data_IF_881184462830
#
_entry.id   IF_881184462830
#
_cell.length_a   1.000
_cell.length_b   1.000
_cell.length_c   1.000
_cell.angle_alpha   90.00
_cell.angle_beta   90.00
_cell.angle_gamma   90.00
#
_symmetry.space_group_name_H-M   'P 1'
#
loop_
_entity.id
_entity.type
_entity.pdbx_description
1 polymer ?
#
# COMPACT_ATOMS: atom_id res chain seq x y z
N UNK A 1 16.83 -1.63 2.03
CA UNK A 1 15.95 -0.40 2.04
C UNK A 1 16.70 0.32 3.05
N UNK A 2 16.37 1.79 3.03
CA UNK A 2 16.85 2.93 4.25
C UNK A 2 15.91 3.15 4.96
N UNK A 3 15.95 2.99 6.62
CA UNK A 3 15.02 3.28 7.49
C UNK A 3 14.00 3.96 7.39
N UNK A 4 15.15 5.44 6.76
CA UNK A 4 14.26 6.73 6.24
C UNK A 4 13.32 6.80 4.81
N UNK A 5 13.54 5.74 4.28
CA UNK A 5 12.16 5.71 3.71
C UNK A 5 11.25 4.92 4.15
N UNK A 6 11.41 3.90 4.64
CA UNK A 6 9.83 2.74 5.00
C UNK A 6 9.47 4.00 6.22
N UNK A 7 9.88 4.93 6.80
CA UNK A 7 8.96 5.83 7.69
C UNK A 7 8.48 6.74 6.99
N UNK A 8 8.95 7.12 5.88
CA UNK A 8 8.16 8.17 5.19
C UNK A 8 7.08 7.15 4.10
N UNK A 9 7.38 5.95 3.93
CA UNK A 9 5.63 5.75 3.22
C UNK A 9 5.05 5.16 4.55
N UNK A 10 5.46 4.81 5.90
CA UNK A 10 4.43 4.78 6.93
C UNK A 10 3.52 6.30 7.16
N UNK A 11 4.35 7.16 7.44
CA UNK A 11 4.06 8.65 7.48
C UNK A 11 3.04 8.86 6.45
N UNK A 12 3.11 8.38 5.16
CA UNK A 12 2.00 9.10 4.26
C UNK A 12 1.11 8.26 4.22
N UNK A 13 1.24 7.01 4.15
CA UNK A 13 -0.14 5.88 4.26
C UNK A 13 -0.97 6.26 6.02
N UNK A 14 -0.12 6.77 6.62
CA UNK A 14 -1.22 7.00 7.91
C UNK A 14 -1.89 8.59 7.33
N UNK A 15 -1.39 9.64 6.65
CA UNK A 15 -1.80 10.64 6.29
C UNK A 15 -3.00 10.22 5.20
N UNK A 16 -3.05 9.29 4.82
CA UNK A 16 -3.84 9.19 3.56
C UNK A 16 -4.97 8.13 3.99
N UNK A 17 -4.61 7.39 4.73
CA UNK A 17 -6.12 6.68 5.50
C UNK A 17 -6.24 7.69 7.07
N UNK A 18 -5.78 8.31 7.75
CA UNK A 18 -6.63 9.13 8.70
C UNK A 18 -7.26 10.03 7.99
N UNK A 19 -7.03 10.82 6.60
CA UNK A 19 -8.02 11.45 6.13
C UNK A 19 -9.62 11.18 5.92
N UNK A 20 -10.07 9.73 6.45
CA UNK A 20 -11.10 9.08 5.89
C UNK A 20 -12.20 9.39 4.69
N UNK A 21 -10.74 10.04 3.80
CA UNK A 21 -11.65 10.36 2.33
C UNK A 21 -11.86 9.14 1.52
N UNK A 22 -12.71 8.77 1.43
CA UNK A 22 -12.79 7.08 0.28
C UNK A 22 -11.65 7.12 -0.98
N UNK A 23 -11.71 8.32 -1.34
CA UNK A 23 -10.61 8.51 -2.91
C UNK A 23 -9.29 8.69 -2.58
N UNK A 24 -9.08 9.28 -1.30
CA UNK A 24 -7.77 8.94 -0.46
C UNK A 24 -7.10 7.68 -0.21
N UNK A 25 -7.71 7.26 -0.11
CA UNK A 25 -7.64 5.56 0.68
C UNK A 25 -8.26 4.84 -0.59
N UNK A 26 -8.95 4.34 -1.78
CA UNK A 26 -8.54 4.20 -2.87
C UNK A 26 -7.47 4.23 -3.34
N UNK A 27 -7.23 5.47 -3.52
CA UNK A 27 -5.72 5.78 -4.67
C UNK A 27 -4.31 5.14 -3.42
N UNK A 28 -4.40 5.20 -2.15
CA UNK A 28 -3.31 5.11 -1.40
C UNK A 28 -2.18 3.92 -2.23
N UNK A 29 -2.24 3.02 -2.50
CA UNK A 29 -1.60 1.62 -3.12
C UNK A 29 -0.83 2.35 -4.23
N UNK A 30 -1.57 2.58 -5.29
CA UNK A 30 -0.53 3.65 -6.60
C UNK A 30 -0.12 4.98 -6.05
N UNK A 31 -0.45 5.74 -5.22
CA UNK A 31 0.14 6.55 -4.58
C UNK A 31 1.40 6.66 -4.32
N UNK A 32 1.19 5.23 -3.36
CA UNK A 32 2.40 5.13 -2.69
C UNK A 32 3.84 4.47 -3.99
N UNK A 33 3.02 3.30 -4.63
CA UNK A 33 3.91 3.01 -5.73
C UNK A 33 4.20 3.92 -6.48
N UNK A 34 3.56 4.95 -6.89
CA UNK A 34 4.05 6.17 -7.77
C UNK A 34 5.34 6.80 -7.42
N UNK A 35 4.98 7.01 -5.60
CA UNK A 35 6.19 7.94 -5.13
C UNK A 35 7.30 7.36 -4.84
N UNK A 36 7.30 5.74 -4.66
CA UNK A 36 8.15 5.08 -4.01
C UNK A 36 8.89 3.77 -5.49
N UNK A 37 9.19 4.57 -6.68
CA UNK A 37 9.05 3.54 -7.70
C UNK A 37 10.35 2.22 -7.52
N UNK A 38 11.36 2.75 -6.80
CA UNK A 38 13.10 2.32 -7.15
C UNK A 38 12.17 0.74 -5.60
N UNK A 39 11.58 1.39 -4.41
CA UNK A 39 11.82 0.90 -3.43
C UNK A 39 11.14 -1.01 -3.71
N UNK A 40 11.26 -1.73 -2.57
CA UNK A 40 10.58 -3.09 -2.54
C UNK A 40 9.13 -3.08 -2.51
N UNK A 41 8.88 -3.54 -3.23
CA UNK A 41 7.13 -3.72 -3.27
C UNK A 41 6.63 -4.50 -1.79
N UNK A 42 7.27 -5.26 -1.11
CA UNK A 42 7.07 -5.69 0.17
C UNK A 42 6.80 -4.19 1.39
N UNK A 43 7.72 -3.61 0.79
CA UNK A 43 7.93 -2.56 1.78
C UNK A 43 6.79 -1.80 1.74
N UNK A 44 5.90 -1.69 0.58
CA UNK A 44 4.83 -0.53 0.57
C UNK A 44 3.86 -1.53 1.29
N UNK A 45 3.51 -2.80 1.44
CA UNK A 45 3.00 -3.46 1.73
C UNK A 45 3.21 -3.56 3.04
N UNK A 46 4.28 -3.35 4.02
CA UNK A 46 4.15 -3.16 5.37
C UNK A 46 3.89 -1.74 6.05
N UNK A 47 4.00 -0.68 5.28
CA UNK A 47 4.14 0.45 5.29
C UNK A 47 2.87 0.43 6.04
N UNK A 48 1.69 -0.09 4.29
CA UNK A 48 0.26 0.06 4.79
C UNK A 48 -0.41 -0.62 6.09
N UNK A 49 -0.11 -1.96 6.43
CA UNK A 49 -0.10 -2.29 7.78
C UNK A 49 0.26 -1.70 9.01
N UNK A 50 1.78 -1.28 9.04
CA UNK A 50 1.39 -0.28 10.10
C UNK A 50 1.20 0.84 10.23
N UNK A 51 0.54 1.59 9.48
CA UNK A 51 -0.43 2.51 9.16
C UNK A 51 -1.69 2.17 9.38
N UNK A 52 -2.49 0.97 9.03
CA UNK A 52 -3.25 0.31 9.28
C UNK A 52 -3.77 0.21 11.02
N UNK A 53 -2.63 -0.27 11.42
CA UNK A 53 -2.30 -1.05 12.98
C UNK A 53 -2.52 0.22 14.27
N UNK A 54 -1.86 1.70 13.47
CA UNK A 54 -1.81 2.66 14.21
C UNK A 54 -3.01 3.22 14.85
N UNK A 55 -3.85 3.09 13.14
CA UNK A 55 -5.31 3.61 13.37
C UNK A 55 -6.12 2.71 14.35
N UNK A 56 -5.79 1.23 14.15
CA UNK A 56 -6.35 0.57 14.97
C UNK A 56 -6.47 0.73 16.38
N UNK A 57 -5.61 1.37 17.06
CA UNK A 57 -5.15 1.66 18.12
C UNK A 57 -5.51 2.73 18.52
N UNK A 58 -6.28 3.81 17.50
CA UNK A 58 -6.97 5.20 17.83
C UNK A 58 -8.84 4.83 17.95
N UNK A 59 -9.04 4.97 19.49
CA UNK A 59 -10.05 4.50 20.39
C UNK A 59 -11.70 4.90 19.67
N UNK A 60 -11.63 5.80 18.37
CA UNK A 60 -12.89 6.63 17.40
C UNK A 60 -13.12 5.63 16.28
N UNK A 61 -14.49 5.72 16.61
CA UNK A 61 -14.97 4.57 15.49
C UNK A 61 -14.91 4.67 14.30
N UNK A 62 -13.85 5.17 13.75
CA UNK A 62 -13.64 6.10 12.46
C UNK A 62 -12.43 5.85 12.06
N UNK A 63 -11.57 5.17 13.44
CA UNK A 63 -10.31 4.72 13.20
C UNK A 63 -10.38 3.40 12.67
N UNK A 64 -11.26 2.31 13.09
CA UNK A 64 -11.48 0.89 13.29
C UNK A 64 -12.33 0.81 11.76
N UNK A 65 -12.91 1.65 11.15
CA UNK A 65 -13.34 1.66 9.43
C UNK A 65 -12.49 1.68 8.51
N UNK A 66 -11.43 3.05 8.82
CA UNK A 66 -10.45 3.19 8.48
C UNK A 66 -8.92 2.11 8.19
N UNK A 67 -8.65 1.78 9.40
CA UNK A 67 -7.83 0.53 9.47
C UNK A 67 -8.14 -0.92 8.54
N UNK A 68 -9.66 -1.30 9.10
CA UNK A 68 -9.71 -2.19 7.84
C UNK A 68 -9.63 -2.06 6.61
N UNK A 69 -10.01 -1.11 6.02
CA UNK A 69 -9.54 -0.54 4.86
C UNK A 69 -7.97 -0.77 4.65
N UNK A 70 -7.35 -0.01 5.22
CA UNK A 70 -5.77 -0.37 4.94
C UNK A 70 -5.61 -1.57 5.04
N UNK A 71 -5.88 -2.92 5.89
CA UNK A 71 -5.62 -4.00 5.70
C UNK A 71 -6.30 -4.72 4.79
N UNK A 72 -7.37 -4.66 4.13
CA UNK A 72 -7.92 -4.81 2.34
C UNK A 72 -6.77 -4.56 1.66
N UNK A 73 -6.44 -3.21 1.65
CA UNK A 73 -5.61 -2.70 0.59
C UNK A 73 -4.17 -3.13 0.71
N UNK A 74 -3.47 -3.63 1.91
CA UNK A 74 -2.28 -4.27 2.06
C UNK A 74 -2.00 -6.26 1.61
N UNK A 75 -3.91 -7.22 1.77
CA UNK A 75 -3.91 -7.75 1.61
C UNK A 75 -3.93 -8.06 -0.16
N UNK A 76 -4.66 -7.22 -0.60
CA UNK A 76 -4.46 -7.13 -2.42
C UNK A 76 -3.12 -7.10 -2.72
N UNK A 77 -2.73 -5.97 -2.10
CA UNK A 77 -1.41 -5.63 -2.61
C UNK A 77 -0.16 -7.19 -2.65
N UNK A 78 -0.47 -7.44 -0.97
CA UNK A 78 0.35 -8.79 -1.22
C UNK A 78 -0.14 -10.19 -2.05
N UNK A 79 -0.96 -9.94 -2.74
CA UNK A 79 -1.49 -10.70 -3.51
C UNK A 79 -0.65 -10.80 -4.79
N UNK A 80 -0.80 -9.35 -5.36
CA UNK A 80 -0.08 -9.20 -6.85
C UNK A 80 1.27 -9.18 -6.14
N UNK A 81 2.17 -8.77 -5.41
CA UNK A 81 3.50 -8.91 -4.80
C UNK A 81 3.42 -10.72 -4.98
N UNK A 82 2.56 -11.57 -4.54
CA UNK A 82 3.37 -12.96 -5.01
C UNK A 82 3.07 -13.61 -5.90
N UNK A 83 2.20 -12.80 -7.08
CA UNK A 83 1.81 -13.34 -8.62
C UNK A 83 2.81 -12.86 -9.19
N UNK A 84 3.76 -11.71 -8.64
CA UNK A 84 4.70 -11.22 -9.44
C UNK A 84 6.00 -11.48 -9.62
N UNK A 85 6.63 -11.93 -8.22
CA UNK A 85 7.44 -12.79 -7.59
C UNK A 85 7.18 -14.79 -8.39
N UNK A 86 6.06 -14.73 -8.48
CA UNK A 86 5.84 -16.37 -9.23
C UNK A 86 5.92 -16.76 -10.49
N UNK A 87 6.18 -14.89 -11.08
CA UNK A 87 6.34 -15.36 -12.42
C UNK A 87 8.11 -14.84 -12.39
N UNK A 88 8.64 -15.33 -11.34
CA UNK A 88 10.43 -14.98 -11.66
C UNK A 88 10.84 -13.89 -10.82
N UNK A 89 10.17 -12.60 -10.77
CA UNK A 89 10.60 -10.70 -10.57
C UNK A 89 10.83 -10.62 -8.96
N UNK A 90 12.41 -11.31 -8.56
CA UNK A 90 12.50 -11.45 -7.05
C UNK A 90 13.51 -10.80 -7.22
N UNK A 91 13.43 -9.46 -5.96
CA UNK A 91 12.37 -9.56 -5.33
C UNK A 91 11.52 -8.54 -6.18
N UNK A 92 10.29 -8.17 -6.16
CA UNK A 92 9.60 -7.29 -7.10
C UNK A 92 9.61 -5.85 -6.45
N UNK A 93 9.60 -5.05 -7.13
CA UNK A 93 9.57 -3.63 -6.76
C UNK A 93 8.38 -2.57 -6.92
N UNK A 94 8.21 -1.41 -6.34
CA UNK A 94 7.15 -0.85 -6.66
C UNK A 94 6.64 -0.60 -8.54
N UNK A 95 7.63 -0.19 -9.20
CA UNK A 95 7.46 -0.53 -10.67
C UNK A 95 7.85 -1.34 -10.99
N UNK A 96 7.18 -3.05 -10.78
CA UNK A 96 7.15 -3.76 -11.10
C UNK A 96 5.83 -4.16 -10.69
N UNK A 97 4.74 -3.47 -9.37
CA UNK A 97 3.54 -3.17 -9.51
C UNK A 97 2.97 -2.46 -10.72
N UNK A 98 3.68 -1.58 -10.65
CA UNK A 98 3.16 -0.39 -11.91
C UNK A 98 2.73 -1.04 -13.28
N UNK A 99 3.97 -1.84 -13.42
CA UNK A 99 3.86 -2.64 -15.34
C UNK A 99 2.74 -3.81 -15.07
N UNK A 100 2.74 -5.20 -13.93
CA UNK A 100 1.67 -5.86 -14.07
C UNK A 100 0.01 -4.83 -13.43
N UNK A 101 -0.41 -4.25 -13.02
CA UNK A 101 -1.09 -3.16 -13.41
C UNK A 101 -1.68 -2.75 -14.28
N UNK A 102 -0.96 -2.17 -15.29
CA UNK A 102 -1.26 -1.86 -16.96
C UNK A 102 -1.17 -3.18 -17.12
N UNK A 103 -0.85 -4.18 -17.00
CA UNK A 103 -1.28 -4.96 -18.37
C UNK A 103 -2.07 -6.64 -17.81
N UNK A 104 -2.34 -6.78 -16.65
CA UNK A 104 -2.57 -8.40 -15.79
C UNK A 104 -3.77 -7.52 -15.13
N UNK A 105 -3.88 -6.63 -13.91
CA UNK A 105 -4.81 -6.28 -12.94
C UNK A 105 -4.85 -4.64 -13.01
N UNK A 106 -5.96 -4.22 -13.34
CA UNK A 106 -6.02 -2.17 -13.36
C UNK A 106 -6.29 -2.12 -12.10
N UNK A 107 -7.05 -2.75 -11.13
CA UNK A 107 -7.70 -2.59 -9.51
C UNK A 107 -7.28 -1.54 -9.11
N UNK A 108 -6.03 -1.30 -8.94
CA UNK A 108 -5.38 -0.10 -8.23
C UNK A 108 -4.92 1.17 -9.38
N UNK A 109 -5.20 1.03 -10.67
CA UNK A 109 -5.33 1.76 -11.68
C UNK A 109 -6.56 2.75 -11.23
N UNK A 110 -7.51 2.14 -11.45
CA UNK A 110 -9.28 2.59 -11.19
C UNK A 110 -9.74 3.18 -10.12
N UNK A 111 -8.94 3.01 -9.02
CA UNK A 111 -9.00 3.40 -7.77
C UNK A 111 -8.58 4.97 -7.71
#
# INVERSE_FOLDING_TARGET
MGQAALDRMIDFAVGELASADPARIGALVRRLADRFPSEPALSLCFAITSAAARLEDLVQSDGRVTACHGYRLAALLSADIHAIQSMGQIPATATDLLHFWRRVDPYFLKS
#
